data_IF_436404618021
#
_entry.id   IF_436404618021
#
_cell.length_a   1.000
_cell.length_b   1.000
_cell.length_c   1.000
_cell.angle_alpha   90.00
_cell.angle_beta   90.00
_cell.angle_gamma   90.00
#
_symmetry.space_group_name_H-M   'P 1'
#
loop_
_entity.id
_entity.type
_entity.pdbx_description
1 polymer ?
#
# COMPACT_ATOMS: atom_id res chain seq x y z
N UNK A 1 -6.52 -18.94 32.48
CA UNK A 1 -6.32 -19.46 30.52
C UNK A 1 -6.74 -18.25 30.75
N UNK A 2 -5.33 -17.85 30.07
CA UNK A 2 -4.93 -16.95 29.13
C UNK A 2 -5.70 -17.21 27.59
N UNK A 3 -6.30 -16.37 27.27
CA UNK A 3 -6.83 -16.38 25.63
C UNK A 3 -5.95 -16.27 25.05
N UNK A 4 -5.01 -17.42 24.12
CA UNK A 4 -4.30 -17.21 23.05
C UNK A 4 -5.28 -16.60 21.97
N UNK A 5 -5.61 -15.47 22.00
CA UNK A 5 -6.29 -14.75 20.40
C UNK A 5 -5.31 -15.31 19.23
N UNK A 6 -5.81 -16.21 18.41
CA UNK A 6 -4.89 -16.37 17.42
C UNK A 6 -4.18 -14.87 16.52
N UNK A 7 -2.98 -14.95 16.44
CA UNK A 7 -2.25 -13.45 15.58
C UNK A 7 -3.44 -13.10 15.01
N UNK A 8 -3.46 -11.99 14.38
CA UNK A 8 -4.66 -11.16 13.38
C UNK A 8 -4.52 -11.75 11.87
N UNK A 9 -3.11 -11.87 11.55
CA UNK A 9 -2.85 -12.61 10.53
C UNK A 9 -3.62 -13.41 10.13
N UNK A 10 -3.72 -14.41 10.95
CA UNK A 10 -4.19 -16.37 10.86
C UNK A 10 -5.53 -15.52 10.73
N UNK A 11 -6.27 -14.58 11.50
CA UNK A 11 -7.54 -14.43 10.97
C UNK A 11 -8.42 -13.90 9.33
N UNK A 12 -7.23 -13.67 9.01
CA UNK A 12 -7.15 -12.54 7.53
C UNK A 12 -6.86 -13.84 6.63
N UNK A 13 -6.14 -14.98 6.71
CA UNK A 13 -5.88 -16.28 6.14
C UNK A 13 -6.72 -17.32 6.59
N UNK A 14 -7.21 -17.27 7.90
CA UNK A 14 -8.53 -18.23 7.83
C UNK A 14 -9.79 -17.78 6.85
N UNK A 15 -9.95 -17.00 6.18
CA UNK A 15 -10.63 -17.03 5.24
C UNK A 15 -10.18 -18.03 4.03
N UNK A 16 -9.38 -18.12 3.73
CA UNK A 16 -9.11 -19.37 2.66
C UNK A 16 -8.47 -20.52 3.30
N UNK A 17 -9.18 -21.70 2.18
CA UNK A 17 -8.61 -22.79 2.45
C UNK A 17 -7.25 -23.62 1.88
N UNK A 18 -5.97 -22.58 2.72
CA UNK A 18 -4.24 -23.19 2.28
C UNK A 18 -4.17 -21.59 1.41
N UNK A 19 -3.36 -21.50 0.62
CA UNK A 19 -2.89 -20.37 -0.10
C UNK A 19 -3.44 -19.32 -0.51
N UNK A 20 -3.53 -18.30 -0.64
CA UNK A 20 -4.32 -17.27 -1.71
C UNK A 20 -3.32 -17.53 -3.00
N UNK A 21 -4.90 -17.88 -3.91
CA UNK A 21 -4.77 -18.48 -5.52
C UNK A 21 -4.05 -16.71 -6.18
N UNK A 22 -4.26 -15.41 -5.74
CA UNK A 22 -3.87 -14.54 -5.91
C UNK A 22 -3.86 -13.47 -4.90
N UNK A 23 -2.96 -12.95 -4.99
CA UNK A 23 -2.75 -11.04 -3.77
C UNK A 23 -2.62 -10.39 -5.24
N UNK A 24 -3.84 -9.27 -4.96
CA UNK A 24 -3.25 -8.05 -5.61
C UNK A 24 -3.04 -7.02 -4.41
N UNK A 25 -1.80 -6.29 -4.86
CA UNK A 25 -1.04 -5.37 -3.91
C UNK A 25 -1.66 -3.60 -5.00
N UNK A 26 -2.15 -2.81 -4.76
CA UNK A 26 -2.75 -1.66 -5.12
C UNK A 26 -2.20 -0.58 -4.65
N UNK A 27 -2.00 0.37 -5.10
CA UNK A 27 -1.48 1.52 -4.65
C UNK A 27 -3.41 2.22 -4.52
N UNK A 28 -3.59 3.33 -4.29
CA UNK A 28 -4.62 4.27 -3.97
C UNK A 28 -5.13 5.19 -4.71
N UNK A 29 -3.96 6.01 -4.90
CA UNK A 29 -4.48 7.30 -5.49
C UNK A 29 -4.29 7.32 -6.90
N UNK A 30 -4.72 7.66 -7.87
CA UNK A 30 -4.51 7.59 -9.03
C UNK A 30 -3.97 5.93 -9.85
N UNK A 31 -4.43 5.29 -8.97
CA UNK A 31 -4.32 4.00 -9.52
C UNK A 31 -5.56 3.32 -9.21
N UNK A 32 -6.09 2.86 -7.73
CA UNK A 32 -7.16 2.16 -7.63
C UNK A 32 -8.45 3.31 -7.89
N UNK A 33 -8.41 4.66 -6.85
CA UNK A 33 -9.53 5.69 -6.76
C UNK A 33 -8.69 6.04 -7.72
N UNK A 34 -9.49 6.41 -8.79
CA UNK A 34 -9.39 7.74 -9.70
C UNK A 34 -10.12 8.97 -8.84
N UNK A 35 -9.03 10.37 -8.91
CA UNK A 35 -10.06 11.25 -8.04
C UNK A 35 -10.90 12.70 -9.44
N UNK A 36 -10.46 11.95 -10.19
CA UNK A 36 -11.18 12.90 -11.43
C UNK A 36 -12.57 12.07 -11.99
N UNK A 37 -12.67 10.43 -11.33
CA UNK A 37 -14.06 9.63 -11.95
C UNK A 37 -15.04 10.20 -10.41
N UNK A 38 -15.86 11.46 -10.97
CA UNK A 38 -16.57 11.35 -9.88
C UNK A 38 -18.13 9.99 -9.35
N UNK A 39 -18.09 9.59 -10.42
CA UNK A 39 -19.29 8.37 -10.54
C UNK A 39 -18.59 7.15 -10.08
N UNK A 40 -16.94 7.27 -10.03
CA UNK A 40 -16.77 5.94 -9.78
C UNK A 40 -17.06 4.68 -10.24
N UNK A 41 -17.33 4.56 -11.72
CA UNK A 41 -17.31 3.33 -12.08
C UNK A 41 -16.18 2.74 -12.72
N UNK A 42 -15.52 2.47 -12.54
CA UNK A 42 -14.54 1.85 -12.73
C UNK A 42 -14.08 0.93 -10.72
N UNK A 43 -13.64 2.16 -10.29
CA UNK A 43 -13.64 1.06 -9.00
C UNK A 43 -15.07 -0.18 -8.40
N UNK A 44 -16.40 0.74 -9.04
CA UNK A 44 -17.37 -0.30 -8.46
C UNK A 44 -17.43 -1.76 -9.44
N UNK A 45 -17.36 -1.45 -10.84
CA UNK A 45 -16.71 -2.39 -11.67
C UNK A 45 -15.95 -3.10 -10.92
N UNK A 46 -14.52 -3.02 -10.42
CA UNK A 46 -13.49 -3.64 -9.71
C UNK A 46 -14.11 -4.42 -8.77
N UNK A 47 -14.76 -3.64 -7.29
CA UNK A 47 -15.55 -4.35 -6.71
C UNK A 47 -16.60 -5.61 -6.61
N UNK A 48 -17.51 -5.45 -7.99
CA UNK A 48 -18.27 -6.72 -8.50
C UNK A 48 -17.59 -7.48 -8.61
N UNK A 49 -16.46 -7.53 -9.71
CA UNK A 49 -15.95 -8.71 -10.34
C UNK A 49 -15.10 -9.02 -9.07
N UNK A 50 -14.21 -8.18 -8.04
CA UNK A 50 -13.65 -8.66 -6.84
C UNK A 50 -14.33 -9.84 -6.22
N UNK A 51 -15.85 -9.35 -5.34
CA UNK A 51 -16.73 -10.36 -4.89
C UNK A 51 -17.46 -11.38 -5.42
N UNK A 52 -17.54 -11.22 -7.03
CA UNK A 52 -18.50 -11.97 -7.44
C UNK A 52 -17.17 -13.16 -7.74
N UNK A 53 -15.95 -12.98 -8.25
CA UNK A 53 -15.14 -13.80 -8.92
C UNK A 53 -13.32 -14.16 -8.35
N UNK A 54 -13.28 -13.08 -7.42
CA UNK A 54 -12.04 -13.60 -6.57
C UNK A 54 -11.41 -13.10 -5.60
N UNK A 55 -12.99 -12.70 -4.84
CA UNK A 55 -12.78 -12.92 -2.98
C UNK A 55 -13.04 -14.13 -2.37
N UNK A 56 -13.19 -14.96 -3.02
CA UNK A 56 -13.38 -16.63 -2.13
C UNK A 56 -11.74 -16.88 -2.27
N UNK A 57 -11.00 -17.09 -2.71
CA UNK A 57 -9.42 -17.44 -2.97
C UNK A 57 -8.30 -16.57 -2.82
N UNK A 58 -8.65 -15.13 -2.87
CA UNK A 58 -7.96 -14.62 -3.44
C UNK A 58 -7.78 -13.24 -2.02
N UNK A 59 -6.73 -12.60 -2.13
CA UNK A 59 -6.45 -11.64 -0.88
C UNK A 59 -6.02 -10.32 -1.74
N UNK A 60 -7.06 -9.12 -1.41
CA UNK A 60 -6.86 -7.75 -1.66
C UNK A 60 -6.06 -6.81 -0.55
N UNK A 61 -4.78 -6.36 -1.33
CA UNK A 61 -3.96 -5.63 -0.54
C UNK A 61 -3.83 -4.09 -1.41
N UNK A 62 -4.20 -3.44 0.06
CA UNK A 62 -4.35 -1.49 -0.30
C UNK A 62 -2.41 -0.91 0.35
N UNK A 63 -1.98 -0.39 -0.96
CA UNK A 63 -0.51 0.17 -0.35
C UNK A 63 -0.56 1.17 -0.47
N UNK A 64 -0.77 1.97 0.19
CA UNK A 64 -0.57 4.20 0.04
C UNK A 64 0.29 4.47 0.76
N UNK A 65 0.50 5.83 0.36
CA UNK A 65 1.34 6.79 1.10
C UNK A 65 0.10 7.80 2.07
N UNK A 66 -0.96 7.52 2.23
CA UNK A 66 -1.97 7.57 3.26
C UNK A 66 -1.76 7.27 4.34
N UNK A 67 -1.64 8.22 5.49
CA UNK A 67 -1.62 7.98 6.88
C UNK A 67 -3.02 7.36 7.32
N UNK A 68 -3.39 7.03 8.66
CA UNK A 68 -4.35 6.24 9.31
C UNK A 68 -5.23 6.82 9.24
N UNK A 69 -5.08 8.15 9.29
CA UNK A 69 -6.34 9.33 9.67
C UNK A 69 -6.99 9.49 7.96
N UNK A 70 -6.17 9.58 7.20
CA UNK A 70 -6.55 10.23 5.17
C UNK A 70 -7.13 9.09 4.84
N UNK A 71 -6.78 7.57 5.37
CA UNK A 71 -7.28 6.67 4.62
C UNK A 71 -8.81 6.12 5.15
N UNK A 72 -8.77 6.52 6.49
CA UNK A 72 -10.27 6.36 7.02
C UNK A 72 -10.89 7.33 6.48
N UNK A 73 -10.47 8.70 5.97
CA UNK A 73 -11.89 9.59 5.41
C UNK A 73 -11.95 9.24 3.74
N UNK A 74 -11.00 8.62 3.21
CA UNK A 74 -11.01 8.20 1.97
C UNK A 74 -11.90 7.02 1.78
N UNK A 75 -12.36 5.90 3.02
CA UNK A 75 -13.04 4.90 2.79
C UNK A 75 -14.45 5.68 3.53
N UNK A 76 -14.67 7.06 3.68
CA UNK A 76 -15.94 7.28 3.63
C UNK A 76 -16.61 8.24 2.26
N UNK A 77 -15.24 8.68 1.77
CA UNK A 77 -15.85 9.30 0.83
C UNK A 77 -15.95 8.48 -0.71
N UNK A 78 -15.11 7.48 -1.02
CA UNK A 78 -15.42 6.32 -2.33
C UNK A 78 -15.96 5.06 -1.76
N UNK A 79 -16.23 4.59 -2.39
CA UNK A 79 -17.19 2.98 -2.41
C UNK A 79 -16.19 1.83 -2.38
N UNK A 80 -14.66 2.06 -1.22
CA UNK A 80 -13.80 1.11 -1.38
C UNK A 80 -14.34 0.00 -1.02
N UNK A 81 -14.18 -1.11 -1.64
CA UNK A 81 -13.84 -2.64 -0.27
C UNK A 81 -12.86 -2.41 0.74
N UNK A 82 -13.61 -3.45 1.64
CA UNK A 82 -12.71 -3.31 2.82
C UNK A 82 -11.62 -4.53 2.28
N UNK A 83 -10.25 -4.00 1.67
CA UNK A 83 -8.81 -5.22 1.75
C UNK A 83 -8.87 -5.91 3.11
N UNK A 84 -8.51 -7.01 2.85
CA UNK A 84 -7.84 -8.30 3.80
C UNK A 84 -6.63 -7.35 4.71
N UNK A 85 -5.73 -6.42 3.63
CA UNK A 85 -4.80 -5.62 4.18
C UNK A 85 -4.30 -4.40 3.90
N UNK A 86 -3.99 -3.42 4.91
CA UNK A 86 -3.50 -2.43 4.12
C UNK A 86 -2.44 -1.76 4.76
N UNK A 87 -1.71 -1.54 3.58
CA UNK A 87 -0.14 -1.09 3.82
C UNK A 87 -0.70 0.52 4.25
N UNK A 88 -0.04 1.57 4.91
CA UNK A 88 -0.25 2.69 4.97
C UNK A 88 1.12 3.73 5.39
N UNK A 89 0.74 4.68 4.66
CA UNK A 89 1.89 5.97 5.17
C UNK A 89 3.46 5.56 4.64
N UNK A 90 3.38 5.35 3.50
CA UNK A 90 4.23 4.71 2.69
C UNK A 90 5.44 3.16 3.26
N UNK A 91 4.66 2.18 3.57
CA UNK A 91 4.96 1.36 4.12
C UNK A 91 5.55 0.87 5.49
N UNK A 92 5.62 2.28 6.12
CA UNK A 92 5.78 2.31 7.92
C UNK A 92 4.47 1.33 8.50
N UNK A 93 3.60 1.55 7.96
CA UNK A 93 2.25 0.67 8.96
C UNK A 93 1.36 -0.32 8.21
N UNK A 94 1.22 -1.80 8.77
CA UNK A 94 0.37 -2.32 8.03
C UNK A 94 -0.35 -2.70 9.41
N UNK A 95 -1.64 -2.71 8.70
CA UNK A 95 -3.35 -3.25 9.29
C UNK A 95 -4.09 -3.89 8.93
N UNK A 96 -4.66 -4.64 9.29
CA UNK A 96 -5.34 -5.77 9.32
C UNK A 96 -6.63 -5.43 9.66
N UNK A 97 -7.48 -5.59 8.05
CA UNK A 97 -9.04 -5.83 7.66
C UNK A 97 -9.89 -4.76 8.26
N UNK A 98 -11.45 -4.96 8.79
CA UNK A 98 -12.25 -4.11 8.79
C UNK A 98 -11.92 -2.65 9.98
N UNK A 99 -11.55 -4.11 10.86
CA UNK A 99 -11.11 -3.53 12.75
C UNK A 99 -9.60 -2.34 12.37
N UNK A 100 -9.28 -2.40 11.73
CA UNK A 100 -7.66 -1.69 11.37
C UNK A 100 -6.70 -1.85 12.08
N UNK A 101 -6.40 -3.52 12.54
CA UNK A 101 -5.66 -3.85 13.67
C UNK A 101 -4.14 -3.51 13.03
N UNK A 102 -3.48 -3.10 13.69
CA UNK A 102 -2.16 -2.64 13.12
C UNK A 102 -1.39 -4.45 14.04
N UNK A 103 0.03 -4.51 12.74
CA UNK A 103 0.81 -5.54 13.03
C UNK A 103 1.81 -5.12 13.61
N UNK A 104 1.88 -5.56 14.97
CA UNK A 104 2.74 -5.19 15.97
C UNK A 104 4.33 -6.05 15.64
N UNK A 105 4.51 -6.45 14.92
CA UNK A 105 5.75 -6.89 14.50
C UNK A 105 6.64 -6.36 13.70
N UNK A 106 6.00 -5.79 12.30
CA UNK A 106 6.60 -5.08 11.73
C UNK A 106 6.46 -3.52 12.56
N UNK A 107 5.52 -3.31 13.10
CA UNK A 107 6.18 -2.21 13.93
C UNK A 107 7.28 -1.79 14.70
N UNK A 108 7.28 -3.23 15.29
CA UNK A 108 8.98 -3.67 15.90
C UNK A 108 10.15 -3.71 15.46
N UNK A 109 10.01 -4.30 14.04
CA UNK A 109 10.39 -4.27 12.92
C UNK A 109 10.95 -2.70 12.85
N UNK A 110 10.58 -2.27 12.78
CA UNK A 110 10.50 -0.70 11.97
C UNK A 110 11.64 -0.03 13.40
N UNK A 111 10.79 0.07 14.46
CA UNK A 111 11.67 0.53 15.68
C UNK A 111 13.09 -0.02 15.38
N UNK A 112 13.69 -0.75 15.54
CA UNK A 112 14.94 -1.61 14.90
C UNK A 112 16.34 0.03 14.36
N UNK A 113 16.97 0.54 14.98
CA UNK A 113 17.59 1.73 15.18
C UNK A 113 16.58 2.71 14.03
N UNK A 114 15.38 2.92 14.50
CA UNK A 114 14.85 4.35 14.53
C UNK A 114 14.80 5.21 15.23
N UNK A 115 15.33 6.66 15.19
CA UNK A 115 15.02 7.72 15.89
C UNK A 115 14.99 8.74 15.22
N UNK A 116 13.68 9.07 15.67
CA UNK A 116 13.04 10.06 15.24
C UNK A 116 13.29 11.93 15.47
N UNK A 117 13.58 11.60 16.53
CA UNK A 117 14.15 12.89 17.34
C UNK A 117 15.43 13.09 16.67
N UNK A 118 16.05 12.42 16.39
CA UNK A 118 17.60 13.04 15.41
C UNK A 118 16.91 12.97 14.25
N UNK A 119 16.32 12.55 13.46
CA UNK A 119 15.82 12.94 12.05
C UNK A 119 15.45 14.16 11.63
N UNK A 120 14.16 14.58 12.93
CA UNK A 120 13.84 15.75 13.21
C UNK A 120 14.45 16.43 13.44
N UNK A 121 15.68 16.88 13.91
CA UNK A 121 16.84 17.67 14.53
C UNK A 121 17.56 17.75 12.89
N UNK A 122 17.55 16.93 13.18
CA UNK A 122 19.05 16.89 11.25
C UNK A 122 18.00 17.44 10.16
N UNK A 123 16.81 17.24 9.77
CA UNK A 123 16.15 17.88 9.12
C UNK A 123 15.64 19.30 9.33
N UNK A 124 15.29 19.51 10.49
CA UNK A 124 15.45 21.22 11.12
C UNK A 124 16.60 22.27 10.70
N UNK A 125 17.59 21.52 10.20
CA UNK A 125 19.03 22.30 9.65
C UNK A 125 19.08 22.87 8.25
N UNK A 126 17.34 22.52 7.54
CA UNK A 126 17.84 22.68 6.22
C UNK A 126 16.59 23.86 5.73
N UNK A 127 16.49 24.89 6.16
CA UNK A 127 15.29 26.08 5.92
C UNK A 127 14.71 25.63 4.58
N UNK A 128 14.94 24.52 3.49
CA UNK A 128 14.43 24.67 2.43
C UNK A 128 13.34 23.10 2.49
N UNK A 129 13.60 22.48 3.93
CA UNK A 129 12.52 21.53 4.07
C UNK A 129 11.85 22.33 5.54
N UNK A 130 10.06 22.34 4.93
CA UNK A 130 8.98 22.28 6.04
C UNK A 130 8.23 20.69 6.03
N UNK A 131 8.31 20.71 7.48
CA UNK A 131 7.14 19.81 8.18
C UNK A 131 6.10 20.05 6.91
N UNK A 132 5.23 18.45 6.96
CA UNK A 132 3.57 18.97 6.39
C UNK A 132 2.66 18.40 7.56
N UNK A 133 0.95 18.59 7.34
CA UNK A 133 0.57 18.65 8.24
C UNK A 133 0.68 17.57 9.26
N UNK A 134 0.41 17.89 10.95
CA UNK A 134 0.76 16.40 12.18
C UNK A 134 0.59 15.52 11.76
N UNK A 135 -0.89 15.39 11.20
CA UNK A 135 -1.51 14.02 10.62
C UNK A 135 -0.58 13.16 9.69
N UNK A 136 0.01 13.82 9.20
CA UNK A 136 1.37 12.80 8.18
C UNK A 136 2.45 12.66 8.58
N UNK A 137 2.56 13.27 9.95
CA UNK A 137 3.74 13.00 10.87
C UNK A 137 3.41 11.68 11.78
N UNK A 138 4.49 10.77 11.13
CA UNK A 138 3.91 9.28 12.01
C UNK A 138 5.26 8.78 12.81
N UNK A 139 4.28 7.79 13.70
CA UNK A 139 5.88 7.08 14.58
C UNK A 139 7.22 6.99 13.53
N UNK A 140 6.88 6.53 12.71
CA UNK A 140 8.10 6.05 11.52
C UNK A 140 8.13 6.72 9.93
N UNK A 141 7.36 7.63 9.77
CA UNK A 141 7.56 8.55 8.94
C UNK A 141 8.03 9.82 9.31
N UNK A 142 8.84 10.83 8.65
CA UNK A 142 8.82 12.24 8.93
C UNK A 142 8.46 12.84 7.66
N UNK A 143 7.26 13.69 7.35
CA UNK A 143 6.85 13.84 6.12
C UNK A 143 7.13 15.40 5.79
N UNK A 144 7.97 15.67 5.06
CA UNK A 144 8.61 17.17 4.97
C UNK A 144 8.55 17.22 3.39
N UNK A 145 8.44 18.51 2.97
CA UNK A 145 7.92 19.22 1.86
C UNK A 145 9.37 20.18 1.30
N UNK A 146 9.92 20.02 0.19
CA UNK A 146 10.86 20.95 -0.29
C UNK A 146 10.34 22.31 -0.90
N UNK A 147 10.57 23.56 -0.42
CA UNK A 147 10.07 24.85 -0.66
C UNK A 147 10.51 25.26 -1.75
N UNK A 148 12.04 24.64 -2.39
CA UNK A 148 12.47 25.66 -3.21
C UNK A 148 12.42 24.60 -4.93
N UNK A 149 12.24 23.84 -4.73
CA UNK A 149 11.93 22.83 -5.60
C UNK A 149 10.56 22.48 -6.31
N UNK A 150 9.32 24.05 -6.01
CA UNK A 150 7.94 23.58 -6.25
C UNK A 150 7.23 23.17 -5.56
N UNK A 151 7.68 22.39 -4.27
CA UNK A 151 6.82 21.98 -3.33
C UNK A 151 6.69 20.19 -3.77
N UNK A 152 8.05 19.91 -3.94
CA UNK A 152 8.06 18.22 -4.07
C UNK A 152 7.55 17.57 -2.69
N UNK A 153 7.05 16.72 -2.65
CA UNK A 153 6.90 15.43 -0.69
C UNK A 153 7.80 14.82 -0.70
N UNK A 154 8.53 14.83 0.37
CA UNK A 154 9.63 13.69 0.48
C UNK A 154 9.46 13.02 1.72
N UNK A 155 9.65 12.37 1.72
CA UNK A 155 9.18 11.00 3.15
C UNK A 155 10.19 10.54 3.78
N UNK A 156 10.89 10.98 5.14
CA UNK A 156 12.52 10.37 5.40
C UNK A 156 11.62 9.25 6.64
N UNK A 157 12.03 7.78 6.14
CA UNK A 157 11.70 6.50 6.56
C UNK A 157 12.99 6.13 7.55
N UNK A 158 12.73 4.74 8.33
CA UNK A 158 13.39 3.89 8.73
C UNK A 158 13.78 3.11 7.35
N UNK A 159 15.51 2.60 7.75
CA UNK A 159 15.64 2.19 6.83
C UNK A 159 15.28 0.34 6.85
N UNK A 160 14.83 0.15 5.95
CA UNK A 160 13.96 -1.38 5.16
C UNK A 160 12.34 -0.61 5.73
N UNK A 161 11.76 0.42 5.51
CA UNK A 161 10.44 0.67 5.68
C UNK A 161 10.27 0.98 3.71
N UNK A 162 9.50 1.37 3.49
CA UNK A 162 8.78 1.03 2.20
C UNK A 162 7.80 0.30 1.56
N UNK A 163 7.03 0.59 0.69
CA UNK A 163 5.90 -0.54 0.25
C UNK A 163 6.67 -1.47 -0.55
N UNK A 164 7.28 -1.79 -0.81
CA UNK A 164 8.11 -2.49 -1.45
C UNK A 164 8.55 -3.69 -0.32
N UNK A 165 9.52 -3.23 0.27
CA UNK A 165 9.74 -3.97 2.37
C UNK A 165 8.53 -4.53 3.09
N UNK A 166 7.13 -3.26 2.97
CA UNK A 166 6.41 -3.91 3.36
C UNK A 166 5.53 -5.13 2.95
N UNK A 167 5.81 -5.63 1.65
CA UNK A 167 5.12 -6.68 0.47
C UNK A 167 6.22 -7.60 0.93
N UNK A 168 7.32 -7.29 0.58
CA UNK A 168 8.36 -8.31 0.86
C UNK A 168 8.07 -8.97 2.69
N UNK A 169 7.71 -8.56 3.49
CA UNK A 169 7.35 -8.52 4.81
C UNK A 169 6.37 -9.40 4.94
N UNK A 170 5.32 -9.16 4.16
CA UNK A 170 4.32 -9.67 3.97
C UNK A 170 4.01 -11.04 3.26
N UNK A 171 5.30 -11.35 2.12
CA UNK A 171 5.05 -12.29 1.45
C UNK A 171 5.89 -13.18 2.20
N UNK A 172 7.32 -13.17 3.09
CA UNK A 172 7.62 -13.71 4.11
C UNK A 172 6.67 -14.35 5.35
N UNK A 173 6.02 -13.18 5.99
CA UNK A 173 5.07 -13.86 7.27
C UNK A 173 4.22 -14.87 6.76
N UNK A 174 2.98 -14.80 5.49
CA UNK A 174 2.80 -15.88 4.54
C UNK A 174 3.37 -17.14 4.54
N UNK A 175 4.88 -17.20 3.56
CA UNK A 175 5.78 -18.38 3.90
C UNK A 175 5.81 -19.07 5.16
N UNK A 176 6.08 -18.06 6.07
CA UNK A 176 6.25 -18.59 7.30
C UNK A 176 5.19 -19.29 7.76
N UNK A 177 4.37 -18.85 8.01
CA UNK A 177 2.48 -19.47 8.19
C UNK A 177 1.95 -20.89 7.49
N UNK A 178 3.17 -21.06 6.22
CA UNK A 178 2.53 -22.49 5.54
C UNK A 178 1.64 -22.02 4.67
N UNK A 179 1.41 -20.58 4.30
CA UNK A 179 0.51 -20.41 3.03
C UNK A 179 1.21 -19.31 2.40
N UNK A 180 1.98 -19.97 1.16
CA UNK A 180 2.96 -18.44 0.40
C UNK A 180 1.91 -18.62 -0.53
N UNK A 181 1.29 -16.75 -1.30
CA UNK A 181 0.36 -17.08 -2.01
C UNK A 181 1.26 -17.26 -3.40
N UNK A 182 0.18 -17.95 -4.48
CA UNK A 182 0.45 -18.73 -5.42
C UNK A 182 0.69 -17.79 -6.82
N UNK A 183 0.14 -16.50 -6.64
CA UNK A 183 0.41 -15.16 -7.88
C UNK A 183 0.72 -14.10 -7.13
N UNK A 184 1.28 -12.68 -7.69
CA UNK A 184 0.83 -11.77 -6.76
C UNK A 184 1.19 -10.68 -7.92
N UNK A 185 -0.44 -9.74 -8.14
CA UNK A 185 -0.14 -8.60 -8.58
C UNK A 185 -0.27 -7.51 -8.43
N UNK A 186 0.70 -6.65 -8.52
CA UNK A 186 1.44 -5.27 -8.38
C UNK A 186 0.78 -3.93 -9.12
N UNK A 187 0.13 -2.84 -8.50
CA UNK A 187 -0.25 -1.94 -9.55
C UNK A 187 -0.13 -0.94 -8.51
N UNK A 188 0.61 0.28 -9.14
CA UNK A 188 1.13 1.73 -8.82
C UNK A 188 1.67 2.61 -10.14
N UNK A 189 1.64 3.67 -9.82
CA UNK A 189 1.67 5.13 -10.20
C UNK A 189 3.17 6.35 -9.93
N UNK A 190 3.45 5.88 -9.37
CA UNK A 190 3.78 6.91 -8.82
C UNK A 190 5.58 6.52 -8.72
N UNK A 191 6.20 7.24 -7.56
CA UNK A 191 7.95 6.49 -6.99
C UNK A 191 7.71 6.34 -6.07
N UNK A 192 7.24 6.06 -5.39
CA UNK A 192 6.63 5.59 -3.95
C UNK A 192 6.47 4.20 -3.97
N UNK A 193 6.00 4.04 -5.86
CA UNK A 193 5.35 2.28 -5.96
C UNK A 193 6.80 1.50 -6.43
N UNK A 194 7.69 1.77 -6.64
CA UNK A 194 8.89 1.33 -7.42
C UNK A 194 9.50 0.44 -6.92
N UNK A 195 9.55 0.81 -5.64
CA UNK A 195 10.13 -0.69 -5.01
C UNK A 195 9.37 -1.97 -5.25
N UNK A 196 8.11 -1.69 -4.85
CA UNK A 196 6.57 -2.93 -5.29
C UNK A 196 7.69 -3.86 -6.23
N UNK A 197 7.71 -3.38 -7.34
CA UNK A 197 7.87 -3.64 -8.79
C UNK A 197 9.57 -4.87 -8.68
N UNK A 198 10.23 -4.27 -7.72
CA UNK A 198 11.19 -5.27 -7.91
C UNK A 198 11.27 -5.96 -6.71
N UNK A 199 10.17 -6.41 -6.01
CA UNK A 199 9.87 -7.74 -5.08
C UNK A 199 9.86 -8.80 -6.18
N UNK A 200 11.19 -10.12 -5.48
CA UNK A 200 11.17 -11.42 -6.23
C UNK A 200 10.58 -12.17 -6.15
N UNK A 201 9.14 -12.62 -6.57
CA UNK A 201 9.30 -14.24 -7.25
C UNK A 201 7.83 -14.55 -7.69
N UNK A 202 7.03 -14.05 -7.75
CA UNK A 202 5.77 -14.46 -8.45
C UNK A 202 4.66 -13.02 -8.86
N UNK A 203 5.28 -11.97 -8.76
CA UNK A 203 4.75 -10.70 -8.88
C UNK A 203 4.63 -10.46 -10.37
N UNK A 204 3.52 -10.39 -10.94
CA UNK A 204 3.60 -9.39 -12.84
C UNK A 204 2.88 -8.38 -12.06
N UNK A 205 3.72 -7.43 -12.27
CA UNK A 205 4.33 -6.10 -11.93
C UNK A 205 3.51 -5.46 -13.80
N UNK A 206 2.18 -4.92 -13.38
CA UNK A 206 1.74 -4.09 -14.90
C UNK A 206 1.56 -3.16 -14.36
N UNK A 207 2.64 -1.98 -14.66
CA UNK A 207 2.93 -0.30 -15.31
C UNK A 207 1.97 0.08 -16.00
N UNK A 208 0.78 0.64 -15.11
CA UNK A 208 -0.07 1.45 -16.32
C UNK A 208 0.64 3.00 -16.35
N UNK A 209 1.29 3.12 -17.15
CA UNK A 209 1.60 4.29 -17.72
C UNK A 209 0.60 4.55 -18.43
N UNK A 210 -0.47 5.73 -17.63
CA UNK A 210 -0.65 6.71 -18.69
C UNK A 210 0.33 8.32 -18.65
N UNK A 211 1.05 7.76 -20.01
CA UNK A 211 1.74 8.37 -20.49
C UNK A 211 0.87 9.94 -20.61
N UNK A 212 0.84 11.02 -19.58
CA UNK A 212 0.57 12.22 -19.80
C UNK A 212 1.82 13.01 -20.39
N UNK A 213 1.73 13.43 -22.15
CA UNK A 213 2.29 13.61 -22.80
C UNK A 213 1.95 14.07 -24.35
N UNK A 214 0.89 14.68 -24.49
CA UNK A 214 0.88 15.92 -25.52
C UNK A 214 0.79 15.36 -27.03
N UNK A 215 -0.11 15.92 -27.69
CA UNK A 215 -0.33 15.78 -29.30
C UNK A 215 -0.45 14.68 -29.96
N UNK A 216 -2.26 14.58 -30.16
CA UNK A 216 -2.28 14.04 -31.76
C UNK A 216 -2.91 12.39 -31.79
N UNK A 217 -4.03 12.13 -31.50
CA UNK A 217 -4.49 10.75 -32.24
C UNK A 217 -3.63 9.20 -31.76
N UNK A 218 -3.87 8.92 -31.14
CA UNK A 218 -4.13 7.24 -31.25
C UNK A 218 -5.17 6.89 -30.30
N UNK A 219 -5.69 5.96 -30.88
CA UNK A 219 -6.74 4.86 -30.45
C UNK A 219 -6.60 3.95 -29.00
N UNK A 220 -7.66 4.01 -28.22
CA UNK A 220 -7.99 2.70 -27.14
C UNK A 220 -7.63 1.60 -27.95
N UNK A 221 -6.35 1.02 -27.44
CA UNK A 221 -6.55 -0.94 -28.46
C UNK A 221 -5.25 -1.73 -27.26
N UNK A 222 -6.25 -2.72 -26.23
CA UNK A 222 -6.43 -4.10 -26.42
C UNK A 222 -4.82 -4.21 -25.33
N UNK A 223 -5.56 -5.24 -24.12
CA UNK A 223 -4.86 -5.95 -23.35
C UNK A 223 -4.00 -7.03 -23.78
N UNK A 224 -2.49 -6.90 -23.99
CA UNK A 224 -2.31 -8.40 -24.10
C UNK A 224 -1.16 -9.25 -22.37
N UNK A 225 -2.44 -10.04 -22.64
CA UNK A 225 -1.75 -11.12 -21.49
C UNK A 225 -1.19 -12.33 -22.14
N UNK A 226 0.96 -11.83 -21.49
CA UNK A 226 1.60 -12.73 -21.72
C UNK A 226 0.72 -14.31 -21.09
N UNK A 227 0.98 -15.46 -21.52
CA UNK A 227 0.75 -17.09 -20.70
C UNK A 227 2.01 -17.09 -20.33
#
# INVERSE_FOLDING_TARGET
MVSCSLPVVLRVMDRLNGSASLVIVSDLDYTMVDHDDTENLALLRFNALWEAYYRHDSLLVFSTGRSPTIYKQLRKEKPLLTPDITVLSVGTEIIYGESMIPDSDWEQLLNKNWNRNIVTEETAKYPELSLQSETEQRPHKLDVKIICSGGIALDVLPQGAGKGQALAYLIKKFQTHGKPPLSTLVCGDSGNDAELFSVPKEAVAKRLELEVGSFNNVKYQDWVFSS
#
